data_IF_742745353249
#
_entry.id   IF_742745353249
#
_cell.length_a   1.000
_cell.length_b   1.000
_cell.length_c   1.000
_cell.angle_alpha   90.00
_cell.angle_beta   90.00
_cell.angle_gamma   90.00
#
_symmetry.space_group_name_H-M   'P 1'
#
loop_
_entity.id
_entity.type
_entity.pdbx_description
1 polymer ?
#
# COMPACT_ATOMS: atom_id res chain seq x y z
N UNK A 1 15.59 -21.39 6.05
CA UNK A 1 15.36 -22.00 4.55
C UNK A 1 14.09 -21.56 4.06
N UNK A 2 14.99 -21.13 2.57
CA UNK A 2 13.98 -20.28 1.80
C UNK A 2 12.87 -21.45 1.57
N UNK A 3 11.59 -20.90 1.27
CA UNK A 3 10.45 -21.82 0.93
C UNK A 3 10.28 -22.32 -0.20
N UNK A 4 9.75 -23.27 -0.09
CA UNK A 4 9.55 -23.95 -1.81
C UNK A 4 8.21 -23.90 -2.84
N UNK A 5 8.94 -22.86 -3.61
CA UNK A 5 8.41 -22.00 -4.58
C UNK A 5 6.94 -23.20 -4.75
N UNK A 6 6.83 -24.29 -5.40
CA UNK A 6 5.73 -24.97 -5.52
C UNK A 6 4.76 -25.17 -4.35
N UNK A 7 5.09 -24.90 -3.28
CA UNK A 7 3.49 -24.41 -2.19
C UNK A 7 2.78 -23.04 -2.32
N UNK A 8 3.41 -22.37 -3.18
CA UNK A 8 2.55 -21.50 -3.93
C UNK A 8 1.82 -21.21 -5.17
N UNK A 9 1.35 -22.50 -5.92
CA UNK A 9 1.76 -23.14 -7.45
C UNK A 9 0.26 -22.42 -7.76
N UNK A 10 -1.12 -22.74 -6.30
CA UNK A 10 -2.19 -22.54 -6.23
C UNK A 10 -2.66 -21.31 -5.83
N UNK A 11 -1.50 -20.60 -5.58
CA UNK A 11 -1.62 -19.16 -4.54
C UNK A 11 -1.51 -19.31 -3.23
N UNK A 12 -1.30 -17.92 -2.55
CA UNK A 12 -0.72 -18.06 -1.10
C UNK A 12 -1.66 -18.00 0.00
N UNK A 13 -1.37 -18.53 1.00
CA UNK A 13 -1.84 -18.54 2.30
C UNK A 13 -2.41 -17.06 2.37
N UNK A 14 -3.60 -16.38 3.51
CA UNK A 14 -3.96 -15.05 3.92
C UNK A 14 -3.03 -14.59 4.12
N UNK A 15 -2.18 -15.16 5.38
CA UNK A 15 -1.07 -14.12 5.87
C UNK A 15 0.16 -13.88 5.21
N UNK A 16 0.26 -14.59 4.11
CA UNK A 16 1.05 -13.68 2.91
C UNK A 16 0.13 -12.99 2.07
N UNK A 17 -1.18 -13.41 1.64
CA UNK A 17 -1.76 -12.38 0.91
C UNK A 17 -2.05 -11.00 1.36
N UNK A 18 -2.51 -10.71 2.44
CA UNK A 18 -2.67 -9.53 3.34
C UNK A 18 -1.83 -8.91 3.39
N UNK A 19 -0.30 -9.23 3.32
CA UNK A 19 1.00 -8.41 2.73
C UNK A 19 1.17 -8.02 1.70
N UNK A 20 0.38 -8.76 0.43
CA UNK A 20 0.92 -7.98 -0.63
C UNK A 20 -0.21 -7.26 -1.55
N UNK A 21 -0.14 -6.10 -1.59
CA UNK A 21 -0.56 -5.05 -2.63
C UNK A 21 0.06 -4.98 -3.94
N UNK A 22 -0.99 -4.99 -4.59
CA UNK A 22 -0.65 -5.29 -6.14
C UNK A 22 -0.80 -3.96 -6.82
N UNK A 23 0.14 -3.18 -7.35
CA UNK A 23 0.05 -1.62 -8.04
C UNK A 23 -0.98 -2.34 -8.84
N UNK A 24 -2.08 -1.45 -9.53
CA UNK A 24 -3.11 -1.36 -10.53
C UNK A 24 -2.80 0.12 -11.39
N UNK A 25 -1.45 -0.02 -11.60
CA UNK A 25 -1.02 1.56 -12.66
C UNK A 25 -1.28 1.53 -13.97
N UNK A 26 -2.45 1.02 -14.36
CA UNK A 26 -2.99 1.17 -16.23
C UNK A 26 -3.98 2.45 -15.76
N UNK A 27 -4.40 2.29 -17.32
CA UNK A 27 -5.48 3.46 -17.23
C UNK A 27 -7.05 3.27 -17.78
N UNK A 28 -7.06 1.85 -17.59
CA UNK A 28 -8.54 1.64 -18.11
C UNK A 28 -8.63 0.44 -16.94
N UNK A 29 -9.96 0.08 -16.66
CA UNK A 29 -10.70 -0.98 -15.48
C UNK A 29 -10.67 -2.00 -16.36
N UNK A 30 -10.56 -2.37 -17.46
CA UNK A 30 -10.73 -4.08 -18.16
C UNK A 30 -9.46 -4.79 -18.13
N UNK A 31 -8.65 -3.80 -18.02
CA UNK A 31 -7.16 -4.32 -17.58
C UNK A 31 -6.95 -4.29 -16.22
N UNK A 32 -7.30 -3.19 -15.84
CA UNK A 32 -6.95 -3.81 -14.53
C UNK A 32 -7.55 -5.13 -13.57
N UNK A 33 -8.49 -4.89 -14.02
CA UNK A 33 -9.44 -6.35 -13.64
C UNK A 33 -8.55 -7.79 -14.34
N UNK A 34 -8.34 -7.31 -15.65
CA UNK A 34 -7.80 -8.88 -16.16
C UNK A 34 -6.58 -8.68 -15.13
N UNK A 35 -5.27 -8.03 -14.66
CA UNK A 35 -4.38 -8.06 -13.48
C UNK A 35 -4.54 -8.53 -12.66
N UNK A 36 -5.22 -7.71 -12.00
CA UNK A 36 -6.17 -8.42 -10.56
C UNK A 36 -6.80 -10.00 -10.37
N UNK A 37 -7.78 -10.23 -11.07
CA UNK A 37 -8.04 -11.39 -11.51
C UNK A 37 -6.51 -12.84 -11.05
N UNK A 38 -5.80 -12.36 -12.29
CA UNK A 38 -5.02 -13.32 -13.01
C UNK A 38 -3.92 -13.27 -11.35
N UNK A 39 -4.30 -12.89 -10.57
CA UNK A 39 -2.67 -12.24 -9.28
C UNK A 39 -4.06 -12.70 -8.08
N UNK A 40 -4.82 -12.45 -8.36
CA UNK A 40 -5.72 -12.47 -6.93
C UNK A 40 -4.98 -13.55 -5.86
N UNK A 41 -5.07 -14.89 -6.62
CA UNK A 41 -4.39 -15.96 -5.72
C UNK A 41 -3.28 -15.78 -4.55
N UNK A 42 -2.30 -14.25 -5.24
CA UNK A 42 -1.22 -14.18 -4.02
C UNK A 42 -1.49 -12.91 -3.48
N UNK A 43 -2.15 -11.76 -3.91
CA UNK A 43 -2.33 -11.14 -3.56
C UNK A 43 -3.64 -10.84 -2.84
N UNK A 44 -4.03 -10.06 -1.50
CA UNK A 44 -5.39 -9.83 -0.83
C UNK A 44 -5.65 -8.40 -1.05
N UNK A 45 -4.77 -7.39 -1.50
CA UNK A 45 -4.64 -5.90 -1.21
C UNK A 45 -4.89 -5.32 -2.51
N UNK A 46 -5.32 -4.88 -3.64
CA UNK A 46 -5.42 -4.05 -4.68
C UNK A 46 -5.48 -2.28 -4.39
N UNK A 47 -4.17 -2.21 -4.83
CA UNK A 47 -3.81 -0.81 -4.78
C UNK A 47 -4.11 0.30 -6.09
N UNK A 48 -4.75 0.60 -5.92
CA UNK A 48 -5.92 2.09 -6.61
C UNK A 48 -4.98 3.14 -6.69
N UNK A 49 -4.00 3.36 -7.54
CA UNK A 49 -3.51 4.68 -8.04
C UNK A 49 -4.00 5.47 -8.67
N UNK A 50 -3.20 6.55 -8.65
CA UNK A 50 -3.77 8.15 -9.35
C UNK A 50 -4.29 7.70 -10.85
N UNK A 51 -3.55 6.36 -11.44
CA UNK A 51 -3.83 6.72 -12.94
C UNK A 51 -4.71 6.01 -13.26
N UNK A 52 -5.37 5.38 -12.35
CA UNK A 52 -6.58 4.22 -12.93
C UNK A 52 -7.82 5.23 -11.70
N UNK A 53 -7.54 5.45 -10.98
CA UNK A 53 -8.49 6.58 -10.66
C UNK A 53 -9.13 7.77 -11.65
N UNK A 54 -8.15 8.37 -11.98
CA UNK A 54 -8.23 9.45 -12.84
C UNK A 54 -8.82 8.60 -13.88
N UNK A 55 -8.36 7.67 -14.59
CA UNK A 55 -9.73 6.52 -15.38
C UNK A 55 -11.05 6.40 -15.15
N UNK A 56 -11.36 5.88 -14.09
CA UNK A 56 -12.14 5.33 -13.96
C UNK A 56 -12.64 5.72 -12.67
N UNK A 57 -12.33 6.86 -12.07
CA UNK A 57 -12.65 7.11 -10.09
C UNK A 57 -13.25 6.50 -9.68
N UNK A 58 -14.39 6.33 -8.93
CA UNK A 58 -14.65 5.52 -7.77
C UNK A 58 -15.09 3.73 -8.42
N UNK A 59 -15.12 3.90 -9.51
CA UNK A 59 -15.56 3.00 -10.09
C UNK A 59 -14.33 1.71 -10.08
N UNK A 60 -13.72 2.47 -10.20
CA UNK A 60 -12.01 1.50 -9.84
C UNK A 60 -11.57 0.77 -8.68
N UNK A 61 -12.33 1.52 -7.02
CA UNK A 61 -12.66 0.84 -6.08
C UNK A 61 -13.97 0.00 -5.68
N UNK A 62 -14.63 0.25 -6.58
CA UNK A 62 -15.55 -0.54 -6.09
C UNK A 62 -15.77 -1.52 -6.86
N UNK A 63 -15.38 -1.69 -7.87
CA UNK A 63 -14.74 -3.34 -9.08
C UNK A 63 -13.94 -3.94 -8.22
N UNK A 64 -12.09 -3.67 -7.66
CA UNK A 64 -11.88 -3.95 -6.75
C UNK A 64 -12.49 -4.92 -5.72
N UNK A 65 -13.08 -4.06 -4.99
CA UNK A 65 -14.09 -4.82 -3.91
C UNK A 65 -14.90 -5.98 -4.25
N UNK A 66 -15.71 -5.48 -5.42
CA UNK A 66 -16.43 -6.73 -6.02
C UNK A 66 -15.91 -7.81 -5.90
N UNK A 67 -14.56 -7.20 -6.73
CA UNK A 67 -13.57 -8.77 -6.98
C UNK A 67 -13.04 -9.51 -5.41
N UNK A 68 -13.62 -9.21 -4.52
CA UNK A 68 -12.77 -9.34 -3.52
C UNK A 68 -11.26 -9.39 -2.83
N UNK A 69 -11.22 -8.18 -3.13
CA UNK A 69 -9.85 -7.41 -2.85
C UNK A 69 -10.17 -6.42 -1.41
N UNK A 70 -9.04 -6.64 -0.44
CA UNK A 70 -9.14 -5.59 0.27
C UNK A 70 -8.32 -4.21 -0.87
N UNK A 71 -9.01 -3.01 -0.52
CA UNK A 71 -9.01 -1.54 -1.66
C UNK A 71 -7.92 -0.76 -0.58
N UNK A 72 -6.86 -0.28 -1.37
CA UNK A 72 -5.82 0.64 -0.86
C UNK A 72 -5.69 1.83 -2.04
N UNK A 73 -6.56 2.70 -1.63
CA UNK A 73 -6.84 3.95 -2.57
C UNK A 73 -5.55 5.07 -1.99
N UNK A 74 -4.71 4.89 -3.06
CA UNK A 74 -2.82 5.56 -2.70
C UNK A 74 -3.45 6.67 -3.52
N UNK A 75 -3.87 8.18 -3.40
CA UNK A 75 -4.81 9.14 -4.22
C UNK A 75 -3.67 10.41 -3.41
N UNK A 76 -2.64 10.27 -1.87
CA UNK A 76 -1.82 10.80 -1.55
C UNK A 76 -2.75 12.27 -1.36
N UNK A 77 -3.92 12.21 -0.86
CA UNK A 77 -4.85 13.93 -0.53
C UNK A 77 -3.54 14.39 -0.07
N UNK A 78 -3.59 15.82 -0.59
CA UNK A 78 -2.78 16.76 0.09
C UNK A 78 -4.18 18.53 -0.61
N UNK A 79 -4.53 19.04 0.26
CA UNK A 79 -5.01 20.13 0.11
C UNK A 79 -5.72 20.91 1.43
N UNK A 80 -6.60 21.76 1.38
CA UNK A 80 -7.05 22.49 2.93
C UNK A 80 -7.84 21.44 3.70
N UNK A 81 -7.96 21.37 4.56
CA UNK A 81 -8.29 20.32 6.21
C UNK A 81 -9.82 19.83 5.55
N UNK A 82 -10.96 20.63 5.39
CA UNK A 82 -12.39 20.79 5.14
C UNK A 82 -12.42 19.60 3.74
N UNK A 83 -11.38 19.92 2.63
CA UNK A 83 -11.65 19.44 0.92
C UNK A 83 -11.31 17.85 1.42
N UNK A 84 -9.79 18.03 1.86
CA UNK A 84 -9.48 16.46 2.59
C UNK A 84 -10.73 15.36 3.38
N UNK A 85 -10.91 16.42 4.58
CA UNK A 85 -11.94 15.50 5.02
C UNK A 85 -13.43 14.77 4.50
N UNK A 86 -13.81 16.09 3.54
CA UNK A 86 -14.84 15.38 2.17
C UNK A 86 -14.55 14.11 1.49
N UNK A 87 -13.21 15.05 1.01
CA UNK A 87 -12.59 13.41 0.00
C UNK A 87 -12.58 11.87 0.76
N UNK A 88 -11.92 12.04 2.49
CA UNK A 88 -11.60 10.63 2.99
C UNK A 88 -13.03 10.19 2.93
N UNK A 89 -13.84 11.29 3.39
CA UNK A 89 -14.92 10.42 3.73
C UNK A 89 -15.95 9.82 2.69
N UNK A 90 -16.27 10.39 1.50
CA UNK A 90 -16.09 9.77 0.46
C UNK A 90 -15.93 8.13 -0.19
N UNK A 91 -14.00 8.30 0.59
CA UNK A 91 -13.15 6.88 0.02
C UNK A 91 -14.04 6.30 1.33
N UNK A 92 -13.87 6.41 2.26
CA UNK A 92 -14.25 5.32 3.63
C UNK A 92 -16.00 5.17 3.21
N UNK A 93 -17.21 5.63 2.67
CA UNK A 93 -18.19 5.62 2.35
C UNK A 93 -18.21 4.11 1.40
N UNK A 94 -17.12 4.43 0.69
CA UNK A 94 -16.90 3.26 -1.01
C UNK A 94 -16.19 1.86 -0.45
N UNK A 95 -15.81 1.80 0.98
CA UNK A 95 -15.28 0.86 1.82
C UNK A 95 -14.03 0.39 1.44
N UNK A 96 -13.07 1.20 1.20
CA UNK A 96 -11.48 1.10 0.88
C UNK A 96 -10.98 0.64 2.65
N UNK A 97 -10.12 -0.46 2.18
CA UNK A 97 -9.15 -0.50 4.22
C UNK A 97 -8.41 0.46 3.87
N UNK A 98 -7.79 1.17 3.28
CA UNK A 98 -6.56 1.98 3.57
C UNK A 98 -6.86 3.44 2.32
N UNK A 99 -6.50 4.82 3.03
CA UNK A 99 -6.50 5.71 2.34
C UNK A 99 -5.29 6.47 2.47
N UNK A 100 -4.30 6.99 1.71
CA UNK A 100 -3.55 7.94 1.94
C UNK A 100 -3.81 9.15 1.86
N UNK A 101 -2.81 9.98 2.87
CA UNK A 101 -3.15 11.73 3.45
C UNK A 101 -1.55 11.87 2.99
N UNK A 102 -1.00 13.11 2.61
CA UNK A 102 0.45 13.69 2.58
C UNK A 102 0.88 14.16 3.88
N UNK A 103 1.64 13.82 4.43
CA UNK A 103 1.95 14.33 5.77
C UNK A 103 3.16 16.04 5.67
N UNK A 104 2.87 16.64 4.35
CA UNK A 104 3.36 17.67 4.09
C UNK A 104 2.77 19.10 4.69
N UNK A 105 1.80 18.97 4.51
CA UNK A 105 0.15 20.17 5.00
C UNK A 105 0.60 19.93 6.46
N UNK A 106 1.12 18.93 7.35
CA UNK A 106 1.12 18.78 8.50
C UNK A 106 -0.41 17.91 9.43
N UNK A 107 0.04 18.25 10.61
CA UNK A 107 -1.03 17.71 11.45
C UNK A 107 -2.46 17.46 11.39
N UNK A 108 -2.68 19.08 11.08
CA UNK A 108 -4.62 19.35 10.94
C UNK A 108 -4.83 18.44 9.83
N UNK A 109 -4.09 18.32 8.69
CA UNK A 109 -4.62 17.75 7.73
C UNK A 109 -4.89 16.80 7.28
N UNK A 110 -3.89 15.82 8.29
CA UNK A 110 -3.82 14.30 8.55
C UNK A 110 -4.90 14.38 9.38
N UNK A 111 -5.32 14.60 10.18
CA UNK A 111 -6.67 14.88 11.48
C UNK A 111 -7.60 14.87 10.31
N UNK A 112 -7.62 15.57 10.05
CA UNK A 112 -8.94 15.47 8.89
C UNK A 112 -8.94 14.65 7.91
N UNK A 113 -8.27 13.84 7.53
CA UNK A 113 -8.25 12.73 6.43
C UNK A 113 -8.46 11.23 7.38
N UNK A 114 -7.69 11.40 8.55
CA UNK A 114 -8.45 10.15 9.62
C UNK A 114 -9.76 10.09 10.14
N UNK A 115 -10.38 11.41 10.90
CA UNK A 115 -11.49 11.52 10.98
C UNK A 115 -12.63 11.89 9.80
N UNK A 116 -12.65 11.90 8.50
CA UNK A 116 -13.22 11.88 7.40
C UNK A 116 -13.36 10.76 6.94
N UNK A 117 -12.42 9.45 6.60
CA UNK A 117 -12.45 8.26 6.21
C UNK A 117 -13.07 7.28 7.40
N UNK A 118 -13.02 8.01 8.54
CA UNK A 118 -13.71 7.02 9.37
C UNK A 118 -15.17 7.19 9.45
N UNK A 119 -15.59 8.62 9.37
CA UNK A 119 -17.19 8.75 9.40
C UNK A 119 -17.83 8.48 8.19
N UNK A 120 -17.28 8.35 6.98
CA UNK A 120 -17.34 7.94 5.56
C UNK A 120 -17.77 6.34 6.08
N UNK A 121 -16.91 5.70 6.21
CA UNK A 121 -16.91 4.19 6.64
C UNK A 121 -18.15 3.93 7.77
N UNK A 122 -18.17 4.60 9.12
CA UNK A 122 -19.18 5.14 9.29
C UNK A 122 -21.10 4.47 9.26
N UNK A 123 -20.81 5.87 8.95
CA UNK A 123 -22.43 6.24 7.79
C UNK A 123 -22.55 5.33 7.03
N UNK A 124 -21.99 4.51 6.14
CA UNK A 124 -22.09 3.13 5.89
C UNK A 124 -22.04 1.74 6.27
N UNK A 125 -22.30 2.00 7.41
CA UNK A 125 -21.96 0.41 8.55
C UNK A 125 -20.66 -0.35 7.95
N UNK A 126 -19.49 0.55 7.46
CA UNK A 126 -18.29 -0.47 6.97
C UNK A 126 -17.29 -0.48 8.09
N UNK A 127 -16.15 -1.62 8.01
CA UNK A 127 -15.22 -1.52 9.13
C UNK A 127 -14.23 -0.40 8.53
N UNK A 128 -14.10 0.23 9.94
CA UNK A 128 -13.51 1.57 9.47
C UNK A 128 -12.00 1.57 9.11
N UNK A 129 -11.24 2.27 8.36
CA UNK A 129 -10.10 2.19 7.34
C UNK A 129 -8.78 2.54 8.27
N UNK A 130 -7.63 2.02 7.43
CA UNK A 130 -6.50 2.70 8.05
C UNK A 130 -6.15 3.56 7.36
N UNK A 131 -5.94 5.08 7.79
CA UNK A 131 -5.63 5.67 7.13
C UNK A 131 -3.79 5.81 7.13
N UNK A 132 -3.14 6.05 5.87
CA UNK A 132 -1.95 5.91 5.90
C UNK A 132 -1.08 7.33 5.77
N UNK A 133 0.04 8.22 6.39
CA UNK A 133 0.17 9.07 5.95
C UNK A 133 1.41 8.58 5.39
N UNK A 134 1.86 9.78 4.13
CA UNK A 134 3.10 9.59 3.16
C UNK A 134 4.25 10.38 3.89
N UNK A 135 4.83 9.85 4.00
CA UNK A 135 6.13 10.32 5.30
C UNK A 135 7.29 10.97 3.92
N UNK A 136 8.20 10.08 3.32
CA UNK A 136 9.37 10.77 2.36
C UNK A 136 8.90 9.93 1.19
N UNK A 137 8.76 10.55 -0.27
CA UNK A 137 8.11 9.83 -1.14
C UNK A 137 9.83 9.06 -1.49
N UNK A 138 9.85 7.89 -2.13
CA UNK A 138 10.84 7.24 -2.76
C UNK A 138 11.70 7.88 -3.71
N UNK A 139 11.53 8.96 -4.72
CA UNK A 139 11.83 9.43 -5.35
C UNK A 139 12.84 11.01 -4.61
N UNK A 140 12.45 10.98 -3.08
CA UNK A 140 13.10 11.86 -2.79
C UNK A 140 14.37 11.60 -1.71
N UNK A 141 15.46 12.61 -1.75
CA UNK A 141 16.42 11.75 -0.85
C UNK A 141 15.71 12.31 0.62
N UNK A 142 16.00 10.88 1.28
CA UNK A 142 15.87 11.29 2.55
C UNK A 142 16.42 11.98 3.78
N UNK A 143 16.00 12.85 4.22
CA UNK A 143 16.37 13.94 5.31
C UNK A 143 15.86 13.36 6.77
N UNK A 144 16.73 12.73 7.31
CA UNK A 144 16.26 12.31 8.47
C UNK A 144 15.56 12.99 9.39
N UNK A 145 16.05 14.31 9.67
CA UNK A 145 14.92 14.99 10.64
C UNK A 145 13.67 15.30 9.97
N UNK A 146 14.07 15.19 8.58
CA UNK A 146 12.04 15.47 7.57
C UNK A 146 11.50 14.24 8.34
N UNK A 147 11.79 13.29 7.85
CA UNK A 147 11.61 11.90 8.22
C UNK A 147 10.74 11.36 10.09
N UNK A 148 11.53 11.90 10.68
CA UNK A 148 11.31 11.75 12.17
C UNK A 148 10.28 13.19 12.64
N UNK A 149 9.78 14.04 11.87
CA UNK A 149 9.25 15.19 12.11
C UNK A 149 7.98 14.64 11.38
N UNK A 150 7.87 13.71 10.18
CA UNK A 150 6.93 13.36 9.28
C UNK A 150 6.32 11.98 10.07
N UNK A 151 7.25 11.42 10.78
CA UNK A 151 6.44 10.40 11.61
C UNK A 151 5.32 10.91 12.83
N UNK A 152 6.54 11.94 13.43
CA UNK A 152 5.40 12.63 14.57
C UNK A 152 4.05 12.76 14.69
N UNK A 153 4.40 13.58 12.98
CA UNK A 153 2.84 14.45 11.84
C UNK A 153 1.87 13.06 12.33
N UNK A 154 2.14 11.39 12.05
CA UNK A 154 1.13 10.63 11.72
C UNK A 154 0.72 9.75 13.30
N UNK A 155 1.99 10.13 14.27
CA UNK A 155 1.17 9.93 15.44
C UNK A 155 0.09 10.79 16.08
N UNK A 156 0.32 12.28 15.94
CA UNK A 156 0.08 13.28 16.73
C UNK A 156 -1.90 13.34 16.17
N UNK A 157 -2.15 13.34 14.83
CA UNK A 157 -2.99 12.78 13.89
C UNK A 157 -3.86 11.87 14.01
N UNK A 158 -3.23 10.29 14.62
CA UNK A 158 -3.99 9.48 14.96
C UNK A 158 -3.91 8.68 13.77
N UNK A 159 -3.22 8.73 12.66
CA UNK A 159 -3.04 7.72 11.78
C UNK A 159 -2.72 6.28 12.19
N UNK A 160 -3.64 5.34 11.82
CA UNK A 160 -3.46 3.77 11.98
C UNK A 160 -1.99 3.24 11.07
N UNK A 161 -1.02 4.18 10.22
CA UNK A 161 0.01 3.55 9.59
C UNK A 161 0.49 4.99 8.56
N UNK A 162 1.75 4.06 8.57
CA UNK A 162 2.26 5.03 6.79
C UNK A 162 2.55 4.37 5.97
N UNK A 163 3.38 5.52 4.82
CA UNK A 163 3.80 4.61 3.65
C UNK A 163 5.69 5.30 3.96
N UNK A 164 6.51 4.53 3.97
CA UNK A 164 7.76 4.85 4.03
C UNK A 164 8.50 3.94 3.16
N UNK A 165 10.11 4.27 2.47
CA UNK A 165 10.43 3.58 2.15
C UNK A 165 11.23 2.07 2.88
N UNK A 166 12.25 1.02 2.37
CA UNK A 166 12.45 -0.12 2.93
C UNK A 166 13.49 0.62 3.77
N UNK A 167 14.19 1.57 3.39
CA UNK A 167 15.82 1.67 4.04
C UNK A 167 15.28 3.19 4.94
N UNK A 168 13.75 3.73 5.41
CA UNK A 168 13.65 3.80 6.37
C UNK A 168 12.82 3.31 7.61
N UNK A 169 12.68 1.58 6.91
CA UNK A 169 11.92 1.40 8.30
C UNK A 169 12.66 1.17 9.85
N UNK A 170 13.72 0.92 9.88
CA UNK A 170 14.50 1.19 10.69
C UNK A 170 14.08 2.52 12.39
N UNK A 171 14.05 3.47 11.39
CA UNK A 171 14.12 5.06 11.75
C UNK A 171 12.62 4.89 12.27
N UNK A 172 11.52 4.26 11.54
CA UNK A 172 9.80 4.35 11.99
C UNK A 172 9.54 3.74 12.92
N UNK A 173 10.33 2.48 12.76
CA UNK A 173 10.12 0.97 13.90
C UNK A 173 10.38 1.57 15.39
N UNK A 174 11.54 2.27 15.50
CA UNK A 174 12.41 2.82 16.66
C UNK A 174 11.13 4.28 17.10
N UNK A 175 10.42 4.94 16.20
CA UNK A 175 9.57 6.02 16.89
C UNK A 175 8.40 5.14 16.86
N UNK A 176 7.23 4.31 16.18
CA UNK A 176 6.26 4.54 16.05
C UNK A 176 6.60 2.75 15.71
N UNK A 177 6.35 2.27 16.75
CA UNK A 177 6.86 0.30 16.74
C UNK A 177 4.91 -0.31 16.49
N UNK A 178 4.34 0.38 16.60
CA UNK A 178 2.71 -0.26 16.46
C UNK A 178 1.80 0.40 15.26
N UNK A 179 2.71 1.22 14.12
CA UNK A 179 1.71 1.94 13.21
C UNK A 179 2.04 0.42 11.90
N UNK A 180 1.04 0.86 11.44
CA UNK A 180 0.99 -0.30 9.84
C UNK A 180 2.21 0.56 9.08
N UNK A 181 2.94 -0.22 8.42
CA UNK A 181 3.94 0.35 7.85
C UNK A 181 3.72 -0.40 6.32
N UNK A 182 3.35 0.76 5.02
CA UNK A 182 3.25 0.13 3.72
C UNK A 182 4.83 0.13 3.32
N UNK A 183 5.17 -0.66 2.33
CA UNK A 183 6.40 -0.26 1.26
C UNK A 183 6.51 -0.56 0.43
N UNK A 184 6.38 0.97 -0.81
CA UNK A 184 6.56 0.68 -2.46
C UNK A 184 8.00 0.17 -2.27
N UNK A 185 8.16 -0.11 -3.84
CA UNK A 185 9.80 -0.17 -4.35
C UNK A 185 10.52 -1.29 -4.22
N UNK A 186 9.17 -2.66 -3.96
CA UNK A 186 9.85 -3.72 -4.14
C UNK A 186 10.12 -4.15 -5.23
N UNK A 187 11.22 -4.91 -5.09
CA UNK A 187 11.76 -6.16 -6.58
C UNK A 187 12.31 -7.23 -5.98
N UNK A 188 12.00 -8.34 -6.39
CA UNK A 188 12.56 -10.00 -6.21
C UNK A 188 14.03 -9.49 -6.59
N UNK A 189 14.90 -10.51 -5.72
CA UNK A 189 16.02 -10.66 -6.08
C UNK A 189 16.51 -10.80 -7.51
N UNK A 190 17.69 -10.35 -8.42
CA UNK A 190 17.81 -10.20 -9.39
C UNK A 190 17.29 -9.68 -10.77
N UNK A 191 15.81 -9.10 -10.48
CA UNK A 191 15.18 -8.14 -11.35
C UNK A 191 16.08 -6.52 -11.47
N UNK A 192 15.49 -5.92 -12.28
CA UNK A 192 16.14 -4.41 -12.69
C UNK A 192 15.85 -3.50 -12.09
N UNK A 193 16.05 -2.76 -11.76
CA UNK A 193 15.99 -1.34 -10.38
C UNK A 193 15.44 -0.52 -11.20
N UNK A 194 15.00 -0.36 -12.91
CA UNK A 194 14.79 0.61 -12.96
C UNK A 194 14.19 1.95 -12.72
N UNK A 195 13.28 2.80 -12.26
CA UNK A 195 13.28 4.14 -12.19
C UNK A 195 13.38 4.42 -10.16
N UNK A 196 13.31 3.00 -9.64
CA UNK A 196 12.87 3.02 -8.17
C UNK A 196 14.58 3.64 -7.49
N UNK A 197 14.65 4.62 -6.87
CA UNK A 197 16.20 4.73 -6.25
C UNK A 197 16.65 3.89 -4.93
N UNK A 198 15.34 3.56 -4.49
CA UNK A 198 15.35 2.95 -3.10
C UNK A 198 14.89 1.37 -3.45
N UNK A 199 15.38 0.18 -4.13
CA UNK A 199 14.89 -0.70 -4.14
C UNK A 199 15.22 -1.71 -2.99
N UNK A 200 14.28 -2.54 -2.38
CA UNK A 200 14.05 -3.77 -1.68
C UNK A 200 13.82 -4.77 -2.17
N UNK A 201 14.11 -5.79 -1.42
CA UNK A 201 13.66 -7.69 -1.84
C UNK A 201 12.43 -7.66 -0.85
N UNK A 202 11.38 -8.32 -1.44
CA UNK A 202 10.67 -8.82 0.08
C UNK A 202 11.13 -9.11 1.25
N UNK A 203 12.10 -10.14 0.86
CA UNK A 203 12.74 -10.60 2.87
C UNK A 203 13.50 -9.94 3.26
N UNK A 204 13.78 -8.78 2.99
CA UNK A 204 14.73 -7.77 3.24
C UNK A 204 14.03 -6.57 3.60
N UNK A 205 12.52 -6.50 3.05
CA UNK A 205 11.68 -5.21 3.78
C UNK A 205 10.79 -6.03 4.78
N UNK A 206 10.10 -7.26 4.88
CA UNK A 206 9.71 -8.09 5.71
C UNK A 206 10.37 -8.25 7.15
N UNK A 207 12.26 -8.83 6.67
CA UNK A 207 12.92 -8.48 8.05
C UNK A 207 13.24 -7.28 8.41
N UNK A 208 13.16 -5.94 7.76
CA UNK A 208 12.72 -5.00 8.16
C UNK A 208 11.58 -4.31 9.19
N UNK A 209 10.49 -5.00 9.05
CA UNK A 209 9.37 -4.75 9.71
C UNK A 209 8.54 -4.12 8.58
N UNK A 210 8.41 -4.25 7.44
CA UNK A 210 7.06 -4.19 6.78
C UNK A 210 6.05 -4.90 7.19
N UNK A 211 4.83 -4.60 7.20
CA UNK A 211 3.77 -4.93 7.17
C UNK A 211 3.35 -5.21 5.57
N UNK A 212 3.30 -4.64 5.08
CA UNK A 212 2.26 -4.44 3.77
C UNK A 212 3.65 -3.76 2.68
N UNK A 213 3.78 -4.74 1.14
CA UNK A 213 4.58 -4.62 0.82
C UNK A 213 3.76 -3.87 -1.07
N UNK A 214 4.15 -3.11 -1.37
CA UNK A 214 3.74 -2.77 -2.13
C UNK A 214 4.42 -2.97 -4.10
N UNK A 215 3.68 -3.59 -4.47
CA UNK A 215 4.05 -4.69 -5.96
C UNK A 215 3.77 -3.89 -7.19
N UNK A 216 4.43 -3.45 -8.06
CA UNK A 216 3.83 -3.09 -9.20
C UNK A 216 4.57 -3.91 -10.30
N UNK A 217 5.90 -3.53 -11.45
CA UNK A 217 5.78 -3.67 -12.34
C UNK A 217 6.53 -4.96 -12.15
N UNK A 218 7.69 -5.43 -11.24
CA UNK A 218 7.94 -6.64 -10.77
C UNK A 218 7.14 -7.71 -10.92
N UNK A 219 5.93 -7.78 -10.81
CA UNK A 219 4.68 -8.44 -11.66
C UNK A 219 4.10 -8.25 -12.39
N UNK A 220 3.46 -7.36 -13.11
CA UNK A 220 2.84 -6.87 -13.99
C UNK A 220 2.90 -6.28 -15.34
N UNK A 221 4.65 -6.25 -15.00
CA UNK A 221 5.27 -5.94 -16.42
C UNK A 221 6.30 -7.88 -16.87
N UNK A 222 6.18 -8.75 -15.99
CA UNK A 222 6.96 -9.84 -16.16
C UNK A 222 6.88 -10.67 -16.89
N UNK A 223 7.56 -11.21 -18.00
CA UNK A 223 7.15 -12.08 -19.07
C UNK A 223 6.43 -13.18 -18.33
N UNK A 224 6.72 -13.80 -17.12
CA UNK A 224 5.54 -14.80 -16.75
C UNK A 224 4.93 -14.22 -14.84
N UNK A 225 3.88 -12.99 -14.96
CA UNK A 225 3.38 -12.84 -13.75
C UNK A 225 3.12 -13.56 -12.61
N UNK A 226 2.31 -15.12 -13.07
CA UNK A 226 2.27 -15.55 -12.53
C UNK A 226 3.67 -16.69 -11.49
N UNK A 227 4.88 -17.03 -12.12
CA UNK A 227 5.82 -16.91 -11.49
C UNK A 227 6.78 -16.11 -10.88
N UNK A 228 6.22 -14.69 -11.06
CA UNK A 228 7.07 -13.68 -10.58
C UNK A 228 6.09 -13.89 -9.06
N UNK A 229 4.74 -13.65 -9.08
CA UNK A 229 3.98 -14.05 -7.69
C UNK A 229 4.10 -14.54 -7.02
N UNK A 230 4.67 -15.74 -7.34
CA UNK A 230 4.92 -17.19 -6.55
C UNK A 230 6.14 -16.97 -6.16
N UNK A 231 6.90 -16.37 -7.07
CA UNK A 231 8.79 -16.26 -6.28
C UNK A 231 8.42 -15.18 -5.13
N UNK A 232 7.78 -14.03 -5.12
CA UNK A 232 7.43 -12.69 -4.07
C UNK A 232 6.84 -13.45 -2.93
N UNK A 233 5.84 -14.68 -3.29
CA UNK A 233 4.90 -14.68 -1.95
C UNK A 233 6.13 -15.87 -1.17
N UNK A 234 6.83 -16.54 -1.67
CA UNK A 234 8.07 -17.78 -1.25
C UNK A 234 9.04 -16.95 -0.35
N UNK A 235 9.54 -15.45 -0.96
CA UNK A 235 9.86 -14.76 -0.94
C UNK A 235 9.77 -14.08 1.18
N UNK A 236 8.45 -13.50 0.85
CA UNK A 236 7.52 -13.26 2.39
C UNK A 236 7.91 -14.45 2.86
N UNK A 237 7.21 -15.72 2.38
CA UNK A 237 6.80 -17.06 3.66
C UNK A 237 8.51 -17.26 4.26
N UNK A 238 9.38 -17.07 3.65
CA UNK A 238 11.06 -17.10 4.13
C UNK A 238 10.83 -16.65 5.12
N UNK A 239 10.53 -15.08 5.07
CA UNK A 239 10.59 -13.95 6.07
C UNK A 239 9.96 -14.11 7.59
N UNK A 240 8.85 -14.79 7.02
CA UNK A 240 8.26 -14.63 8.33
C UNK A 240 8.36 -15.73 8.95
N UNK A 241 8.87 -16.91 8.58
CA UNK A 241 9.13 -17.74 9.34
C UNK A 241 10.68 -18.80 9.58
#
# INVERSE_FOLDING_TARGET
MPADKSEFSDGAPEVIRSRLALALDVDDIVTARRIAHALQPWFGVAKVGLELFSAAGPEAVEAMIGDGFEVFADLKLLDIPTTVNKAARVMGSLGVSYLTVHTRAGVDHLRAGVEGVADGASAAGLPAPTCLGITVLTSEQADLVALEQRVGFVLDAGCGGLVCSASDLSTVRAIAPNVVTVVPGIRPAGVGVDDQARPSTPTSAIASGADVLVIGRAVTRAEDPISAAISIAAEVASALG
#
